data_IF_034503478775
#
_entry.id   IF_034503478775
#
_cell.length_a   1.000
_cell.length_b   1.000
_cell.length_c   1.000
_cell.angle_alpha   90.00
_cell.angle_beta   90.00
_cell.angle_gamma   90.00
#
_symmetry.space_group_name_H-M   'P 1'
#
loop_
_entity.id
_entity.type
_entity.pdbx_description
1 polymer ?
#
# COMPACT_ATOMS: atom_id res chain seq x y z
N UNK A 1 13.28 -3.00 0.09
CA UNK A 1 14.09 -4.63 -0.14
C UNK A 1 14.82 -4.40 -1.96
N UNK A 2 14.31 -3.96 -2.81
CA UNK A 2 14.46 -3.45 -4.28
C UNK A 2 15.75 -2.57 -4.12
N UNK A 3 16.19 -1.68 -3.40
CA UNK A 3 16.90 -0.61 -3.41
C UNK A 3 18.21 -0.79 -2.74
N UNK A 4 18.02 -2.41 -1.86
CA UNK A 4 19.18 -2.62 -1.41
C UNK A 4 19.51 -3.97 -2.40
N UNK A 5 18.86 -4.58 -2.92
CA UNK A 5 19.31 -5.64 -4.25
C UNK A 5 19.77 -4.99 -5.09
N UNK A 6 19.23 -4.07 -5.94
CA UNK A 6 19.71 -2.89 -6.69
C UNK A 6 20.93 -2.10 -6.55
N UNK A 7 21.39 -1.65 -5.08
CA UNK A 7 22.77 -1.21 -4.75
C UNK A 7 23.98 -2.62 -4.49
N UNK A 8 23.73 -3.97 -4.04
CA UNK A 8 24.37 -5.18 -3.67
C UNK A 8 24.70 -5.37 -5.32
N UNK A 9 23.60 -5.38 -6.67
CA UNK A 9 23.98 -6.18 -8.08
C UNK A 9 25.14 -5.01 -8.63
N UNK A 10 24.59 -3.39 -8.59
CA UNK A 10 25.35 -2.43 -9.05
C UNK A 10 26.87 -2.75 -8.63
N UNK A 11 26.88 -2.71 -7.14
CA UNK A 11 28.75 -3.19 -6.70
C UNK A 11 28.86 -3.79 -6.88
N UNK A 12 28.41 -5.26 -7.19
CA UNK A 12 28.99 -6.52 -7.54
C UNK A 12 29.93 -6.44 -8.99
N UNK A 13 28.55 -6.07 -10.02
CA UNK A 13 29.08 -5.56 -10.92
C UNK A 13 30.24 -4.65 -11.66
N UNK A 14 30.23 -3.19 -10.70
CA UNK A 14 31.49 -2.74 -10.62
C UNK A 14 32.44 -3.33 -10.43
N UNK A 15 32.83 -4.42 -9.37
CA UNK A 15 34.32 -4.98 -9.16
C UNK A 15 34.17 -6.09 -9.77
N UNK A 16 33.34 -6.64 -10.80
CA UNK A 16 33.63 -8.10 -11.93
C UNK A 16 34.02 -6.81 -12.27
N UNK A 17 33.78 -5.96 -13.00
CA UNK A 17 34.08 -4.81 -14.22
C UNK A 17 35.18 -4.30 -14.03
N UNK A 18 36.06 -4.36 -13.01
CA UNK A 18 37.09 -3.46 -12.51
C UNK A 18 36.76 -2.16 -12.37
N UNK A 19 35.65 -1.04 -12.55
CA UNK A 19 35.83 -0.04 -12.24
C UNK A 19 36.28 0.90 -11.30
N UNK A 20 36.50 1.73 -11.22
CA UNK A 20 37.80 2.34 -10.37
C UNK A 20 36.77 2.99 -9.32
N UNK A 21 35.79 3.57 -9.89
CA UNK A 21 34.37 4.42 -9.34
C UNK A 21 33.17 3.64 -8.53
N UNK A 22 32.73 3.20 -7.79
CA UNK A 22 31.11 3.02 -7.56
C UNK A 22 30.27 3.70 -7.38
N UNK A 23 29.77 4.69 -8.12
CA UNK A 23 28.85 5.87 -8.34
C UNK A 23 27.82 5.28 -7.07
N UNK A 24 27.47 6.27 -6.12
CA UNK A 24 26.52 5.97 -4.86
C UNK A 24 25.99 7.15 -4.63
N UNK A 25 24.93 7.71 -4.33
CA UNK A 25 23.90 8.63 -3.77
C UNK A 25 24.15 8.54 -2.51
N UNK A 26 25.07 9.84 -1.69
CA UNK A 26 25.20 9.60 -0.64
C UNK A 26 23.72 9.88 0.31
N UNK A 27 23.01 8.51 0.49
CA UNK A 27 21.96 9.32 1.09
C UNK A 27 21.88 8.74 2.74
N UNK A 28 21.45 9.28 3.51
CA UNK A 28 21.37 8.59 5.15
C UNK A 28 20.02 8.91 5.73
N UNK A 29 19.84 7.56 6.42
CA UNK A 29 18.63 7.54 7.10
C UNK A 29 18.35 8.51 8.10
N UNK A 30 19.22 8.84 9.00
CA UNK A 30 18.98 10.06 9.84
C UNK A 30 18.69 11.32 9.20
N UNK A 31 18.80 11.93 8.10
CA UNK A 31 18.63 12.77 6.98
C UNK A 31 16.85 12.98 7.24
N UNK A 32 16.36 11.36 7.32
CA UNK A 32 15.08 10.96 7.35
C UNK A 32 14.19 11.54 8.41
N UNK A 33 15.00 11.14 8.95
CA UNK A 33 14.80 10.74 10.79
C UNK A 33 14.59 12.61 11.23
N UNK A 34 15.75 13.23 10.80
CA UNK A 34 15.41 14.88 11.15
C UNK A 34 14.32 15.62 10.22
N UNK A 35 14.15 14.95 8.74
CA UNK A 35 12.86 15.47 8.28
C UNK A 35 11.74 15.18 8.63
N UNK A 36 11.62 13.90 9.21
CA UNK A 36 10.07 13.57 10.00
C UNK A 36 10.19 14.37 11.12
N UNK A 37 10.98 14.70 12.34
CA UNK A 37 11.10 15.78 13.36
C UNK A 37 10.65 17.16 13.07
N UNK A 38 11.36 17.76 11.97
CA UNK A 38 10.54 18.82 11.23
C UNK A 38 9.05 19.08 10.66
N UNK A 39 8.85 17.87 10.24
CA UNK A 39 7.44 17.73 9.64
C UNK A 39 6.26 18.07 10.82
N UNK A 40 6.72 16.92 12.04
CA UNK A 40 6.15 16.92 13.15
C UNK A 40 5.71 18.35 13.93
N UNK A 41 6.81 19.44 13.19
CA UNK A 41 6.46 20.61 13.93
C UNK A 41 6.03 21.89 12.72
N UNK A 42 5.67 21.16 11.73
CA UNK A 42 5.40 22.06 10.65
C UNK A 42 3.79 22.26 10.63
N UNK A 43 3.86 23.84 9.47
CA UNK A 43 1.70 23.70 9.24
C UNK A 43 1.64 22.57 8.64
N UNK A 44 2.77 21.90 7.90
CA UNK A 44 2.04 21.37 7.17
C UNK A 44 1.45 19.64 7.79
N UNK A 45 1.95 19.37 9.27
CA UNK A 45 1.16 18.32 10.32
C UNK A 45 0.10 18.92 10.28
N UNK A 46 -0.46 19.66 10.38
CA UNK A 46 -1.20 20.39 11.37
C UNK A 46 -2.63 20.86 10.48
N UNK A 47 -2.20 20.79 8.76
CA UNK A 47 -3.09 20.46 7.55
C UNK A 47 -3.23 19.07 7.22
N UNK A 48 -2.57 18.52 7.75
CA UNK A 48 -2.54 17.14 7.55
C UNK A 48 -3.61 16.48 8.65
N UNK A 49 -3.07 16.85 9.78
CA UNK A 49 -4.47 16.35 10.92
C UNK A 49 -5.86 16.86 10.58
N UNK A 50 -6.06 18.03 10.12
CA UNK A 50 -7.66 18.53 10.25
C UNK A 50 -7.88 17.55 8.98
N UNK A 51 -7.55 17.08 7.68
CA UNK A 51 -7.34 16.40 6.43
C UNK A 51 -8.05 15.35 7.15
N UNK A 52 -7.56 14.54 8.19
CA UNK A 52 -7.78 13.51 8.95
C UNK A 52 -8.38 13.66 10.00
N UNK A 53 -9.15 14.48 10.64
CA UNK A 53 -9.79 14.50 11.56
C UNK A 53 -11.61 14.73 10.95
N UNK A 54 -10.96 15.30 10.11
CA UNK A 54 -12.49 15.72 9.12
C UNK A 54 -12.69 14.31 8.36
N UNK A 55 -11.85 13.33 7.86
CA UNK A 55 -12.22 12.43 7.15
C UNK A 55 -12.43 11.04 8.17
N UNK A 56 -12.17 11.23 9.58
CA UNK A 56 -13.23 10.58 10.55
C UNK A 56 -14.05 11.28 11.56
N UNK A 57 -14.23 12.05 11.39
CA UNK A 57 -15.45 13.00 12.23
C UNK A 57 -17.07 11.92 12.18
N UNK A 58 -17.12 10.54 11.65
CA UNK A 58 -17.53 9.86 11.72
C UNK A 58 -16.84 8.64 11.07
N UNK A 59 -16.74 7.63 12.18
CA UNK A 59 -15.86 6.18 12.03
C UNK A 59 -17.29 5.34 11.74
N UNK A 60 -16.68 5.02 10.33
CA UNK A 60 -17.31 3.82 9.47
C UNK A 60 -17.09 2.45 10.67
N UNK A 61 -18.20 1.80 9.90
CA UNK A 61 -17.58 -0.04 10.34
C UNK A 61 -16.51 -0.33 9.80
N UNK A 62 -16.07 -1.86 10.45
CA UNK A 62 -14.12 -2.52 9.27
C UNK A 62 -15.14 -3.36 8.25
N UNK A 63 -14.46 -2.91 7.47
CA UNK A 63 -14.44 -4.12 6.11
C UNK A 63 -14.40 -5.92 6.90
N UNK A 64 -15.05 -6.23 7.23
CA UNK A 64 -14.96 -7.88 8.03
C UNK A 64 -15.54 -8.96 7.33
N UNK A 65 -15.05 -10.41 7.13
CA UNK A 65 -15.09 -11.16 6.33
C UNK A 65 -15.80 -12.26 7.67
N UNK A 66 -16.97 -12.30 7.65
CA UNK A 66 -17.65 -12.76 9.21
C UNK A 66 -17.17 -14.15 9.62
N UNK A 67 -17.48 -14.81 8.09
CA UNK A 67 -16.84 -16.15 8.75
C UNK A 67 -15.13 -16.49 9.26
N UNK A 68 -14.70 -15.33 9.34
CA UNK A 68 -13.15 -15.50 10.04
C UNK A 68 -13.34 -14.46 11.20
N UNK A 69 -14.35 -14.26 11.82
CA UNK A 69 -14.29 -14.08 13.03
C UNK A 69 -14.75 -14.73 13.79
N UNK A 70 -15.20 -16.18 13.22
CA UNK A 70 -15.20 -17.59 14.31
C UNK A 70 -13.87 -18.07 15.21
N UNK A 71 -12.54 -17.30 13.64
CA UNK A 71 -11.69 -18.20 14.58
C UNK A 71 -11.22 -17.42 15.52
N UNK A 72 -10.70 -18.60 16.44
CA UNK A 72 -9.75 -17.74 18.07
C UNK A 72 -8.85 -16.72 17.76
N UNK A 73 -9.20 -15.96 17.95
CA UNK A 73 -8.37 -14.30 18.54
C UNK A 73 -7.49 -14.57 19.00
N UNK A 74 -6.78 -15.84 19.29
CA UNK A 74 -5.22 -15.62 19.62
C UNK A 74 -3.91 -16.77 18.40
N UNK A 75 -4.66 -16.72 17.60
CA UNK A 75 -3.67 -17.26 16.47
C UNK A 75 -3.45 -16.74 15.76
N UNK A 76 -2.13 -15.73 15.35
CA UNK A 76 -1.89 -15.18 14.14
C UNK A 76 -1.74 -16.11 12.98
N UNK A 77 -1.43 -17.06 12.93
CA UNK A 77 -1.35 -18.18 12.03
C UNK A 77 -2.04 -17.98 10.78
N UNK A 78 -1.54 -17.97 9.87
CA UNK A 78 -2.10 -17.66 8.15
C UNK A 78 -1.63 -18.38 7.07
N UNK A 79 -2.73 -18.58 6.84
CA UNK A 79 -2.49 -19.26 4.67
C UNK A 79 -2.24 -18.49 3.87
N UNK A 80 -1.69 -18.65 2.93
CA UNK A 80 -1.63 -17.77 1.67
C UNK A 80 -1.97 -18.65 0.54
N UNK A 81 -2.60 -18.27 -0.27
CA UNK A 81 -3.19 -18.65 -1.10
C UNK A 81 -2.61 -17.86 -2.76
N UNK A 82 -2.36 -18.14 -3.54
CA UNK A 82 -1.74 -17.32 -5.15
C UNK A 82 -2.43 -17.66 -5.84
N UNK A 83 -2.83 -17.08 -6.86
CA UNK A 83 -3.65 -16.65 -7.72
C UNK A 83 -3.21 -16.05 -9.14
N UNK A 84 -3.17 -16.54 -10.30
CA UNK A 84 -2.44 -15.35 -11.03
C UNK A 84 -3.50 -15.23 -12.14
N UNK A 85 -3.44 -13.78 -12.81
CA UNK A 85 -4.18 -13.17 -13.63
C UNK A 85 -3.19 -13.57 -14.95
N UNK A 86 -4.03 -14.48 -15.74
CA UNK A 86 -3.60 -14.38 -17.36
C UNK A 86 -3.27 -13.35 -17.93
N UNK A 87 -2.53 -13.53 -19.20
CA UNK A 87 -2.21 -12.37 -20.02
C UNK A 87 -3.27 -11.82 -20.45
N UNK A 88 -4.21 -12.84 -21.16
CA UNK A 88 -5.86 -12.44 -21.57
C UNK A 88 -6.69 -11.47 -20.82
N UNK A 89 -6.82 -11.66 -19.72
CA UNK A 89 -7.88 -11.13 -18.21
C UNK A 89 -6.64 -9.83 -18.29
N UNK A 90 -5.53 -9.67 -17.64
CA UNK A 90 -4.52 -8.91 -17.57
C UNK A 90 -5.14 -7.60 -19.50
N UNK A 91 -5.15 -8.24 -20.36
CA UNK A 91 -5.15 -6.89 -21.25
C UNK A 91 -6.17 -6.16 -21.43
N UNK A 92 -7.46 -7.15 -21.13
CA UNK A 92 -8.57 -6.61 -20.80
C UNK A 92 -8.55 -5.57 -20.09
N UNK A 93 -7.97 -5.68 -18.64
CA UNK A 93 -8.22 -4.93 -17.40
C UNK A 93 -6.94 -3.90 -17.84
N UNK A 94 -6.31 -4.26 -18.18
CA UNK A 94 -5.42 -2.64 -19.11
C UNK A 94 -6.11 -1.75 -20.02
N UNK A 95 -6.81 -2.47 -20.70
CA UNK A 95 -7.73 -1.05 -22.02
C UNK A 95 -8.47 -0.89 -21.40
N UNK A 96 -9.48 -1.53 -20.68
CA UNK A 96 -10.79 -1.09 -19.79
C UNK A 96 -9.79 0.15 -18.69
N UNK A 97 -9.04 -0.12 -18.03
CA UNK A 97 -8.15 0.79 -17.41
C UNK A 97 -8.20 2.32 -18.17
N UNK A 98 -7.17 2.10 -19.16
CA UNK A 98 -6.89 3.20 -19.81
C UNK A 98 -8.16 4.17 -20.58
N UNK A 99 -8.85 3.15 -21.31
CA UNK A 99 -10.34 3.29 -21.48
C UNK A 99 -11.18 4.97 -20.49
N UNK A 100 -10.71 4.27 -19.50
CA UNK A 100 -11.83 4.90 -18.37
C UNK A 100 -10.70 5.73 -17.56
N UNK A 101 -9.76 6.01 -17.78
CA UNK A 101 -8.06 7.05 -17.47
C UNK A 101 -8.13 6.46 -15.55
N UNK A 102 -8.13 5.22 -15.29
CA UNK A 102 -8.02 4.73 -14.23
C UNK A 102 -6.76 4.39 -14.18
N UNK A 103 -6.00 4.13 -12.58
CA UNK A 103 -5.05 2.82 -12.57
C UNK A 103 -5.38 1.78 -12.03
N UNK A 104 -4.47 0.74 -12.52
CA UNK A 104 -4.64 -0.76 -11.70
C UNK A 104 -4.89 -0.57 -10.23
N UNK A 105 -3.79 0.13 -9.50
CA UNK A 105 -4.33 0.37 -8.06
C UNK A 105 -5.74 0.35 -7.67
N UNK A 106 -6.50 1.44 -8.50
CA UNK A 106 -7.55 2.31 -8.08
C UNK A 106 -8.65 0.92 -8.64
N UNK A 107 -8.21 0.17 -9.53
CA UNK A 107 -9.37 -0.44 -10.53
C UNK A 107 -9.54 -1.60 -9.27
N UNK A 108 -8.29 -2.37 -8.94
CA UNK A 108 -8.36 -3.80 -7.76
C UNK A 108 -8.77 -2.99 -6.39
N UNK A 109 -8.30 -1.86 -6.07
CA UNK A 109 -9.14 -1.15 -4.92
C UNK A 109 -10.67 -1.13 -5.05
N UNK A 110 -11.51 -0.94 -6.15
CA UNK A 110 -13.16 -0.71 -6.27
C UNK A 110 -13.42 -2.42 -6.28
N UNK A 111 -12.55 -3.49 -6.70
CA UNK A 111 -13.12 -4.35 -6.83
C UNK A 111 -13.24 -5.18 -5.37
N UNK A 112 -12.20 -5.41 -5.23
CA UNK A 112 -12.46 -5.34 -3.86
C UNK A 112 -12.72 -5.13 -2.55
N UNK A 113 -13.26 -3.56 -2.33
CA UNK A 113 -14.06 -2.82 -1.65
C UNK A 113 -15.49 -3.31 -2.18
N UNK A 114 -15.85 -3.57 -3.31
CA UNK A 114 -17.21 -4.13 -3.38
C UNK A 114 -17.32 -5.14 -3.05
N UNK A 115 -16.83 -5.88 -3.28
CA UNK A 115 -16.27 -7.81 -2.91
C UNK A 115 -16.33 -7.32 -1.34
N UNK A 116 -15.58 -7.08 -0.63
CA UNK A 116 -15.59 -6.92 1.16
C UNK A 116 -17.12 -6.14 1.49
N UNK A 117 -17.70 -5.25 0.96
CA UNK A 117 -18.59 -4.35 1.47
C UNK A 117 -19.82 -5.49 1.15
N UNK A 118 -20.25 -6.22 -0.21
CA UNK A 118 -21.09 -7.33 -0.20
C UNK A 118 -20.73 -8.51 0.72
N UNK A 119 -20.17 -9.01 0.81
CA UNK A 119 -19.45 -10.32 1.97
C UNK A 119 -20.14 -9.56 3.53
N UNK A 120 -19.45 -8.50 3.47
CA UNK A 120 -19.89 -8.13 4.93
C UNK A 120 -21.32 -7.39 4.89
N UNK A 121 -22.09 -6.62 4.14
CA UNK A 121 -23.23 -5.91 3.85
C UNK A 121 -23.05 -4.76 4.23
N UNK A 122 -21.74 -4.27 4.23
CA UNK A 122 -21.36 -2.96 4.50
C UNK A 122 -21.78 -1.78 3.10
N UNK A 123 -22.08 -0.60 3.22
CA UNK A 123 -21.81 0.27 2.42
C UNK A 123 -20.31 1.11 2.88
N UNK A 124 -20.49 1.56 3.80
CA UNK A 124 -19.53 2.58 4.11
C UNK A 124 -18.41 1.62 5.30
N UNK A 125 -16.90 1.71 4.72
CA UNK A 125 -16.34 0.94 6.09
C UNK A 125 -14.90 1.68 5.36
N UNK A 126 -13.87 0.56 6.60
CA UNK A 126 -12.33 1.29 6.33
C UNK A 126 -11.69 -0.07 5.96
N UNK A 127 -10.79 -0.35 5.05
CA UNK A 127 -9.48 -1.26 4.11
C UNK A 127 -8.25 -0.10 5.29
N UNK A 128 -7.12 -1.39 5.42
CA UNK A 128 -6.02 -0.47 5.23
C UNK A 128 -5.38 -1.05 4.07
N UNK A 129 -4.81 0.33 3.80
CA UNK A 129 -3.13 0.51 3.15
C UNK A 129 -1.88 0.06 2.89
N UNK A 130 -1.05 -0.61 2.82
CA UNK A 130 0.17 0.04 2.70
C UNK A 130 0.82 1.05 1.72
N UNK A 131 1.33 1.98 2.08
CA UNK A 131 2.08 3.40 1.28
C UNK A 131 3.21 3.30 1.55
N UNK A 132 3.94 3.95 0.38
CA UNK A 132 5.75 3.78 0.38
C UNK A 132 6.09 5.05 1.15
N UNK A 133 5.29 6.11 1.63
CA UNK A 133 5.82 7.11 1.97
C UNK A 133 6.86 7.98 2.03
N UNK A 134 7.52 7.82 0.72
CA UNK A 134 8.52 8.28 0.14
C UNK A 134 8.26 9.60 -1.37
N UNK A 135 8.46 10.82 -0.92
CA UNK A 135 7.57 11.93 -1.45
C UNK A 135 9.34 12.34 -2.22
N UNK A 136 10.37 12.33 -1.62
CA UNK A 136 10.88 13.28 -2.00
C UNK A 136 12.31 12.63 -3.17
N UNK A 137 13.03 12.94 -3.77
CA UNK A 137 14.10 11.69 -4.64
C UNK A 137 15.04 11.23 -3.41
N UNK A 138 15.01 12.20 -2.51
CA UNK A 138 16.20 11.39 -1.27
C UNK A 138 15.64 10.41 -0.90
N UNK A 139 14.50 10.59 -0.04
CA UNK A 139 13.48 9.56 0.25
C UNK A 139 13.55 8.31 -0.44
N UNK A 140 13.11 8.04 -1.75
CA UNK A 140 13.16 7.10 -2.77
C UNK A 140 14.71 6.55 -3.17
N UNK A 141 15.67 7.21 -2.83
CA UNK A 141 17.05 6.70 -2.87
C UNK A 141 17.64 5.98 -1.48
N UNK A 142 16.76 6.07 -0.19
CA UNK A 142 17.40 6.13 0.93
C UNK A 142 16.58 4.57 1.65
N UNK A 143 17.71 3.98 1.39
CA UNK A 143 17.42 2.19 2.26
C UNK A 143 17.14 2.65 3.61
N UNK A 144 16.12 2.00 3.88
CA UNK A 144 15.15 2.56 5.08
C UNK A 144 13.55 2.16 5.32
N UNK A 145 13.11 1.98 6.41
CA UNK A 145 12.05 1.58 6.45
C UNK A 145 11.25 2.96 6.39
N UNK A 146 9.95 2.93 5.42
CA UNK A 146 9.24 4.00 5.01
C UNK A 146 8.04 4.37 5.06
N UNK A 147 7.71 2.93 4.79
CA UNK A 147 6.40 1.73 4.25
C UNK A 147 5.92 2.66 5.87
N UNK A 148 3.89 2.91 6.30
CA UNK A 148 3.01 3.37 6.27
C UNK A 148 2.09 2.66 5.83
N UNK A 149 1.19 2.22 7.11
CA UNK A 149 -0.11 1.96 6.61
C UNK A 149 -0.87 3.05 6.94
N UNK A 150 -2.34 3.42 5.94
CA UNK A 150 -3.49 4.01 6.23
C UNK A 150 -4.57 3.81 5.59
N UNK A 151 -5.22 4.20 6.67
CA UNK A 151 -7.18 3.79 6.73
C UNK A 151 -7.66 4.26 5.43
N UNK A 152 -7.92 3.25 4.66
CA UNK A 152 -8.75 3.88 3.56
C UNK A 152 -10.52 3.89 3.54
N UNK A 153 -11.12 5.10 3.43
CA UNK A 153 -12.32 4.77 3.59
C UNK A 153 -13.05 4.39 2.07
N UNK A 154 -14.10 3.18 2.52
CA UNK A 154 -14.83 3.35 1.32
C UNK A 154 -16.21 3.60 1.90
N UNK A 155 -17.40 4.15 0.67
CA UNK A 155 -18.41 4.38 0.67
C UNK A 155 -19.38 3.83 -0.26
N UNK A 156 -19.62 2.68 -0.70
CA UNK A 156 -20.07 2.29 -2.28
C UNK A 156 -21.87 2.35 -2.03
N UNK A 157 -21.93 3.62 -3.01
CA UNK A 157 -23.48 4.01 -3.50
C UNK A 157 -23.97 3.34 -4.29
N UNK A 158 -25.23 2.58 -4.53
CA UNK A 158 -26.00 1.48 -5.28
C UNK A 158 -25.91 1.97 -6.36
N UNK A 159 -26.28 3.20 -6.51
CA UNK A 159 -26.89 3.97 -7.97
C UNK A 159 -25.99 4.69 -9.01
N UNK A 160 -24.13 3.96 -8.50
CA UNK A 160 -23.51 4.47 -9.27
C UNK A 160 -22.91 2.93 -10.11
N UNK A 161 -22.23 3.60 -11.40
CA UNK A 161 -21.32 2.60 -12.14
C UNK A 161 -20.06 2.13 -11.16
N UNK A 162 -19.61 0.94 -11.67
CA UNK A 162 -18.02 0.84 -11.36
C UNK A 162 -17.33 1.57 -11.86
N UNK A 163 -17.51 2.46 -12.61
CA UNK A 163 -16.37 3.80 -13.61
C UNK A 163 -16.41 4.61 -12.69
N UNK A 164 -18.14 5.19 -11.91
CA UNK A 164 -17.50 6.20 -11.59
C UNK A 164 -17.71 6.08 -9.64
N UNK A 165 -17.77 4.70 -9.58
CA UNK A 165 -16.91 4.58 -8.16
C UNK A 165 -15.60 4.38 -7.88
N UNK A 166 -14.93 3.79 -8.90
CA UNK A 166 -13.24 3.83 -9.06
C UNK A 166 -12.87 5.22 -9.50
N UNK A 167 -13.42 5.87 -9.62
CA UNK A 167 -13.01 7.81 -9.81
C UNK A 167 -13.37 7.84 -8.77
N UNK A 168 -13.82 8.49 -8.00
CA UNK A 168 -14.18 8.40 -7.06
C UNK A 168 -12.92 8.04 -5.93
N UNK A 169 -12.94 6.58 -5.88
CA UNK A 169 -11.40 6.31 -5.10
C UNK A 169 -10.76 6.70 -5.87
N UNK A 170 -9.89 7.13 -6.92
CA UNK A 170 -9.09 7.99 -7.93
C UNK A 170 -8.73 9.42 -7.56
N UNK A 171 -9.92 9.89 -6.65
CA UNK A 171 -9.60 11.18 -5.84
C UNK A 171 -9.25 10.73 -4.54
N UNK A 172 -10.31 10.37 -4.06
CA UNK A 172 -9.87 10.01 -2.73
C UNK A 172 -8.41 9.41 -2.57
N UNK A 173 -8.04 8.54 -3.24
CA UNK A 173 -6.70 8.24 -3.38
C UNK A 173 -5.64 9.20 -3.31
N UNK A 174 -5.50 10.23 -4.78
CA UNK A 174 -4.96 11.25 -4.81
C UNK A 174 -5.14 12.31 -3.48
N UNK A 175 -6.23 12.48 -2.80
CA UNK A 175 -6.24 13.05 -1.29
C UNK A 175 -5.55 12.36 -0.39
N UNK A 176 -5.62 11.14 -0.19
CA UNK A 176 -4.89 10.03 1.03
C UNK A 176 -3.70 10.28 0.73
N UNK A 177 -2.99 10.85 -0.53
CA UNK A 177 -1.63 10.82 -0.81
C UNK A 177 -1.08 11.74 -0.26
N UNK A 178 -1.98 12.94 -0.71
CA UNK A 178 -1.35 14.56 0.10
C UNK A 178 -0.84 14.74 1.32
N UNK A 179 -1.63 14.06 2.36
CA UNK A 179 -1.36 13.64 3.26
C UNK A 179 -0.98 12.43 4.30
N UNK A 180 -0.52 12.06 3.40
CA UNK A 180 -0.05 10.38 3.58
C UNK A 180 1.19 10.46 4.85
N UNK A 181 1.97 11.54 5.21
CA UNK A 181 3.01 11.95 6.06
C UNK A 181 2.11 11.94 7.94
N UNK A 182 1.22 11.64 7.80
CA UNK A 182 0.72 11.67 8.84
C UNK A 182 0.69 10.73 9.70
N UNK A 183 0.89 10.63 11.04
CA UNK A 183 1.14 9.18 11.77
C UNK A 183 -0.23 8.61 12.17
N UNK A 184 -0.17 7.07 11.44
CA UNK A 184 -1.29 6.55 11.81
C UNK A 184 -1.86 6.44 13.29
N UNK A 185 -0.98 6.68 14.26
CA UNK A 185 -1.00 6.65 15.69
C UNK A 185 -1.84 7.62 15.89
N UNK A 186 -1.50 8.95 15.37
CA UNK A 186 -2.40 9.80 15.76
C UNK A 186 -4.07 9.59 14.72
N UNK A 187 -4.20 9.73 14.06
CA UNK A 187 -5.60 9.10 13.57
C UNK A 187 -5.75 8.05 14.41
N UNK A 188 -5.87 7.15 15.49
CA UNK A 188 -6.25 6.07 15.68
C UNK A 188 -6.39 6.63 17.24
N UNK A 189 -5.13 7.72 17.82
CA UNK A 189 -5.95 7.94 19.05
C UNK A 189 -6.61 9.63 19.18
N UNK A 190 -6.80 10.21 17.56
CA UNK A 190 -8.11 10.79 17.53
C UNK A 190 -9.54 10.05 17.82
N UNK A 191 -9.46 9.28 17.19
CA UNK A 191 -10.73 7.86 16.98
C UNK A 191 -11.43 7.53 18.40
N UNK A 192 -9.77 7.62 18.94
CA UNK A 192 -10.50 6.67 20.36
C UNK A 192 -10.90 7.92 21.74
N UNK A 193 -10.85 8.79 21.28
CA UNK A 193 -11.44 10.18 22.18
C UNK A 193 -13.13 9.68 21.83
N UNK A 194 -13.64 9.06 20.70
CA UNK A 194 -15.00 8.83 20.23
C UNK A 194 -15.16 7.43 20.73
N UNK A 195 -14.35 6.85 20.87
CA UNK A 195 -13.99 5.15 20.73
C UNK A 195 -13.38 5.06 21.47
N UNK A 196 -13.38 5.00 22.81
CA UNK A 196 -12.02 4.47 23.63
C UNK A 196 -11.48 3.15 23.46
N UNK A 197 -12.13 2.05 23.67
CA UNK A 197 -12.16 0.15 22.92
C UNK A 197 -11.45 0.18 21.68
N UNK A 198 -11.83 0.84 20.56
CA UNK A 198 -11.26 1.07 19.25
C UNK A 198 -9.04 0.39 19.18
N UNK A 199 -9.30 -0.60 18.80
CA UNK A 199 -8.03 -1.58 18.67
C UNK A 199 -7.27 -1.45 17.45
N UNK A 200 -7.40 -1.06 16.22
CA UNK A 200 -7.07 -0.82 15.03
C UNK A 200 -8.42 0.22 14.31
N UNK A 201 -7.70 0.79 13.13
CA UNK A 201 -8.65 1.00 12.20
C UNK A 201 -9.52 0.39 10.73
N UNK A 202 -8.85 -0.71 10.81
CA UNK A 202 -9.23 -1.73 10.19
C UNK A 202 -8.20 -2.67 10.43
N UNK A 203 -9.58 -4.23 9.78
CA UNK A 203 -9.07 -5.62 9.97
C UNK A 203 -8.71 -6.43 8.60
N UNK A 204 -8.38 -5.68 7.65
CA UNK A 204 -8.18 -6.21 6.20
C UNK A 204 -7.66 -5.43 5.86
N UNK A 205 -6.60 -5.83 4.31
CA UNK A 205 -5.36 -4.75 4.50
C UNK A 205 -4.87 -5.45 3.13
N UNK A 206 -4.64 -4.26 2.27
CA UNK A 206 -4.73 -4.41 0.56
C UNK A 206 -3.76 -3.62 -0.08
N UNK A 207 -2.47 -4.67 -0.25
CA UNK A 207 -1.56 -3.98 -0.76
C UNK A 207 -1.64 -4.15 -2.38
N UNK A 208 -1.12 -2.93 -3.18
CA UNK A 208 -0.64 -3.54 -4.55
C UNK A 208 1.14 -3.35 -4.63
N UNK A 209 1.87 -3.85 -5.14
CA UNK A 209 3.20 -3.63 -5.38
C UNK A 209 3.24 -4.05 -7.02
N UNK A 210 4.13 -2.78 -7.48
CA UNK A 210 4.96 -2.80 -8.76
C UNK A 210 6.11 -2.24 -8.55
N UNK A 211 6.93 -2.44 -8.25
CA UNK A 211 8.14 -2.43 -7.73
C UNK A 211 9.16 -3.54 -8.65
N UNK A 212 9.42 -2.84 -9.62
CA UNK A 212 10.04 -3.29 -10.60
C UNK A 212 11.28 -3.31 -10.12
N UNK A 213 12.34 -4.68 -10.42
CA UNK A 213 13.72 -4.73 -10.42
C UNK A 213 14.29 -4.43 -11.61
N UNK A 214 15.33 -3.47 -11.94
CA UNK A 214 16.09 -3.19 -13.47
C UNK A 214 16.93 -4.56 -13.30
N UNK A 215 16.24 -5.46 -14.14
CA UNK A 215 17.10 -6.76 -14.47
C UNK A 215 18.26 -6.67 -15.37
N UNK A 216 18.68 -5.05 -16.25
CA UNK A 216 19.16 -5.22 -16.92
C UNK A 216 20.31 -4.77 -16.58
N UNK A 217 20.52 -3.79 -15.18
CA UNK A 217 21.59 -3.69 -14.61
C UNK A 217 22.77 -4.30 -13.99
N UNK A 218 22.68 -5.78 -14.02
CA UNK A 218 23.84 -6.68 -13.88
C UNK A 218 23.64 -7.70 -14.52
N UNK A 219 24.84 -7.82 -15.29
CA UNK A 219 25.12 -9.60 -16.27
C UNK A 219 25.03 -10.80 -15.57
N UNK A 220 24.75 -10.99 -13.86
CA UNK A 220 24.89 -12.13 -13.30
C UNK A 220 22.57 -12.19 -12.97
N UNK A 221 22.25 -13.38 -13.63
CA UNK A 221 20.93 -13.70 -13.38
C UNK A 221 20.95 -14.23 -11.88
N UNK A 222 19.54 -13.42 -11.17
CA UNK A 222 19.26 -13.77 -10.29
C UNK A 222 17.48 -13.86 -10.11
N UNK A 223 17.00 -14.53 -9.10
CA UNK A 223 16.00 -14.54 -8.63
C UNK A 223 15.31 -13.93 -7.70
N UNK A 224 14.21 -13.32 -7.82
CA UNK A 224 13.27 -12.98 -6.40
C UNK A 224 12.07 -13.58 -6.18
N UNK A 225 12.43 -14.00 -4.48
CA UNK A 225 10.97 -15.12 -4.28
C UNK A 225 10.45 -14.84 -2.92
N UNK A 226 9.29 -14.22 -3.27
CA UNK A 226 8.15 -13.77 -1.64
C UNK A 226 8.31 -14.78 -1.05
N UNK A 227 8.54 -14.93 0.52
CA UNK A 227 8.64 -15.79 1.40
C UNK A 227 7.47 -15.56 2.14
N UNK A 228 6.42 -16.76 2.65
CA UNK A 228 5.67 -16.22 3.53
C UNK A 228 5.89 -16.91 4.93
N UNK A 229 5.99 -15.98 5.87
CA UNK A 229 6.11 -16.69 7.43
C UNK A 229 5.36 -17.65 7.70
N UNK A 230 4.21 -17.91 6.88
CA UNK A 230 2.80 -18.25 8.48
C UNK A 230 2.04 -17.44 9.05
N UNK A 231 2.64 -16.23 9.44
CA UNK A 231 1.44 -15.27 10.26
C UNK A 231 1.45 -13.85 9.40
N UNK A 232 0.01 -13.52 10.18
CA UNK A 232 -0.13 -11.90 9.82
C UNK A 232 -1.37 -11.66 10.87
N UNK A 233 -1.07 -10.19 11.56
CA UNK A 233 -1.60 -9.39 12.50
C UNK A 233 -3.26 -9.33 12.27
N UNK A 234 -3.16 -9.51 10.45
CA UNK A 234 -4.65 -8.50 10.24
C UNK A 234 -5.57 -9.89 9.85
N UNK A 235 -6.75 -9.72 9.97
CA UNK A 235 -7.74 -11.31 9.97
C UNK A 235 -7.34 -11.68 7.83
N UNK A 236 -7.11 -10.46 7.65
CA UNK A 236 -7.00 -11.00 5.75
C UNK A 236 -6.09 -9.78 5.19
N UNK A 237 -5.29 -10.34 4.48
CA UNK A 237 -3.90 -9.45 3.68
C UNK A 237 -3.99 -10.13 2.12
N UNK A 238 -4.25 -9.06 1.44
CA UNK A 238 -4.79 -8.90 -0.11
C UNK A 238 -3.47 -8.55 -0.52
N UNK A 239 -2.48 -9.20 -1.30
CA UNK A 239 -1.53 -8.69 -2.36
C UNK A 239 -1.32 -8.65 -3.48
N UNK A 240 -1.04 -7.87 -4.54
CA UNK A 240 -1.40 -7.60 -5.89
C UNK A 240 -0.22 -7.61 -6.16
N UNK A 241 0.25 -8.27 -6.86
CA UNK A 241 2.19 -8.48 -7.57
C UNK A 241 2.47 -8.24 -8.88
N UNK A 242 2.28 -6.43 -9.19
CA UNK A 242 2.62 -6.08 -10.68
C UNK A 242 4.27 -6.12 -10.73
N UNK A 243 4.93 -7.21 -10.71
CA UNK A 243 5.98 -7.28 -11.04
C UNK A 243 6.96 -8.07 -12.08
N UNK A 244 6.43 -8.92 -12.32
CA UNK A 244 6.80 -10.12 -13.22
C UNK A 244 6.86 -9.16 -14.70
N UNK A 245 8.33 -9.30 -15.25
CA UNK A 245 8.46 -8.60 -16.86
C UNK A 245 7.69 -9.65 -17.99
N UNK A 246 7.06 -10.50 -17.59
CA UNK A 246 6.33 -11.42 -18.76
C UNK A 246 5.26 -11.26 -18.33
N UNK A 247 4.18 -9.95 -18.09
CA UNK A 247 3.05 -9.65 -17.93
C UNK A 247 2.07 -10.11 -17.58
N UNK A 248 2.54 -10.99 -16.11
CA UNK A 248 1.18 -11.94 -15.56
C UNK A 248 1.17 -10.97 -14.11
N UNK A 249 0.12 -10.57 -13.60
CA UNK A 249 -0.32 -10.52 -12.47
C UNK A 249 -0.68 -11.37 -11.06
N UNK A 250 0.01 -11.32 -10.45
CA UNK A 250 -0.46 -12.02 -8.60
C UNK A 250 -1.22 -11.57 -7.64
#
# INVERSE_FOLDING_TARGET
>A
ASLVASKIMTTYSSILNEDEEIKSIPTSYINYINSENEYLNSTKFEKDKEYWEEQFQTVPEFGVIPSLLESSAESSHAERQVFEINNFLLNNINSFCKDNKLSLFNFFMAIYAIYIGKVSNLNDFILGTPILNRTTFLEKNTPGMFISTVPFKFCIQNDKTFVEFTQKISLDSLSMFRHQKYPYQNILEHIRKSKPNQPNLYDILISYQNSKTNRNSCEVPYSVNWTFNGNVADSMQIHIFDMNDEGSLN
#
